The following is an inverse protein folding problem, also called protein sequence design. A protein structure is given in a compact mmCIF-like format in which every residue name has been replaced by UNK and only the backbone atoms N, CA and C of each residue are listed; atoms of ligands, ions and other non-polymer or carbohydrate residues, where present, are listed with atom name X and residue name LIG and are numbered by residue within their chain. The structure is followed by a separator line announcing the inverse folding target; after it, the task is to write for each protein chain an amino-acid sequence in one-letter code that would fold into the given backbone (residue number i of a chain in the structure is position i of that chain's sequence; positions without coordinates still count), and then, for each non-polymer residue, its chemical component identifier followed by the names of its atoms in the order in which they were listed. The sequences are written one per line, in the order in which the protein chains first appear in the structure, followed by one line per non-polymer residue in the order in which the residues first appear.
data_IF_336122733632
#
_entry.id   IF_336122733632
#
_cell.length_a   1.000
_cell.length_b   1.000
_cell.length_c   1.000
_cell.angle_alpha   90.00
_cell.angle_beta   90.00
_cell.angle_gamma   90.00
#
_symmetry.space_group_name_H-M   'P 1'
#
loop_
_entity.id
_entity.type
_entity.pdbx_description
1 polymer ?
#
# COMPACT_ATOMS: atom_id res chain seq x y z
N UNK A 1 -1.37 12.20 24.65
CA UNK A 1 -2.53 13.13 24.24
C UNK A 1 -3.38 12.47 22.84
N UNK A 2 -5.15 12.59 22.63
CA UNK A 2 -5.43 11.66 22.28
C UNK A 2 -5.33 12.73 20.68
N UNK A 3 -4.83 14.14 20.25
CA UNK A 3 -4.72 14.55 18.96
C UNK A 3 -3.20 13.70 18.49
N UNK A 4 -2.19 13.45 19.23
CA UNK A 4 -0.71 13.39 19.00
C UNK A 4 -1.07 11.60 18.24
N UNK A 5 -1.93 10.96 18.74
CA UNK A 5 -1.80 9.59 19.09
C UNK A 5 -2.50 9.44 17.15
N UNK A 6 -3.35 10.38 16.94
CA UNK A 6 -4.47 10.59 15.71
C UNK A 6 -3.01 11.08 14.44
N UNK A 7 -2.45 12.03 14.91
CA UNK A 7 -1.15 12.74 13.62
C UNK A 7 -0.13 11.48 13.62
N UNK A 8 0.08 10.92 14.46
CA UNK A 8 1.27 9.67 14.76
C UNK A 8 0.79 8.49 14.40
N UNK A 9 -0.55 7.99 14.02
CA UNK A 9 -1.33 7.23 13.61
C UNK A 9 -1.23 7.53 11.94
N UNK A 10 -2.11 8.51 11.53
CA UNK A 10 -1.64 9.17 10.17
C UNK A 10 -0.30 9.04 9.18
N UNK A 11 0.75 9.61 10.08
CA UNK A 11 1.92 9.59 10.31
C UNK A 11 3.09 8.10 9.04
N UNK A 12 2.09 7.39 10.40
CA UNK A 12 2.60 6.05 10.47
C UNK A 12 1.78 5.45 9.42
N UNK A 13 0.42 5.57 8.39
CA UNK A 13 -0.24 5.40 7.65
C UNK A 13 0.42 5.74 6.69
N UNK A 14 0.91 6.77 5.97
CA UNK A 14 1.38 7.33 5.05
C UNK A 14 2.87 6.58 4.65
N UNK A 15 3.61 6.38 5.72
CA UNK A 15 4.74 5.53 5.94
C UNK A 15 4.87 3.69 5.20
N UNK A 16 3.51 3.20 5.68
CA UNK A 16 3.10 1.80 5.59
C UNK A 16 2.59 2.07 4.01
N UNK A 17 1.90 3.30 3.32
CA UNK A 17 1.55 3.31 2.04
C UNK A 17 2.59 3.56 1.08
N UNK A 18 4.09 4.74 1.73
CA UNK A 18 4.65 4.77 1.00
C UNK A 18 5.74 3.44 0.56
N UNK A 19 5.51 2.44 1.78
CA UNK A 19 7.05 1.28 1.50
C UNK A 19 6.89 0.57 0.54
N UNK A 20 4.90 0.34 0.29
CA UNK A 20 4.24 -0.30 -0.88
C UNK A 20 4.72 0.16 -1.96
N UNK A 21 4.10 1.46 -2.29
CA UNK A 21 4.03 1.73 -3.47
C UNK A 21 5.64 2.50 -3.71
N UNK A 22 6.79 2.84 -3.00
CA UNK A 22 7.77 2.93 -3.39
C UNK A 22 8.79 1.36 -3.36
N UNK A 23 8.02 0.46 -2.47
CA UNK A 23 8.92 -0.41 -2.66
C UNK A 23 8.71 -1.35 -3.94
N UNK A 24 7.55 -1.26 -4.35
CA UNK A 24 7.42 -1.45 -5.57
C UNK A 24 8.01 -1.05 -6.80
N UNK A 25 8.09 -0.09 -6.95
CA UNK A 25 9.09 0.86 -7.99
C UNK A 25 10.81 0.69 -7.99
N UNK A 26 10.80 0.57 -6.92
CA UNK A 26 12.55 -0.08 -6.30
C UNK A 26 12.53 -1.34 -6.64
N UNK A 27 11.54 -1.91 -6.76
CA UNK A 27 11.80 -3.71 -6.68
C UNK A 27 12.60 -4.07 -5.42
N UNK A 28 11.92 -3.67 -4.07
CA UNK A 28 12.54 -3.42 -3.07
C UNK A 28 11.76 -4.86 -2.30
N UNK A 29 11.63 -5.97 -1.82
CA UNK A 29 10.96 -7.16 -1.27
C UNK A 29 10.63 -6.58 0.35
N UNK A 30 12.19 -6.30 0.86
CA UNK A 30 12.06 -6.22 1.94
C UNK A 30 10.72 -4.79 2.55
N UNK A 31 10.70 -3.88 1.63
CA UNK A 31 10.18 -2.75 2.23
C UNK A 31 8.35 -2.98 2.09
N UNK A 32 8.52 -3.89 0.98
CA UNK A 32 6.78 -4.48 0.31
C UNK A 32 6.29 -5.11 1.76
N UNK A 33 7.46 -6.10 2.16
CA UNK A 33 6.84 -6.81 3.18
C UNK A 33 6.71 -6.57 4.34
N UNK A 34 7.19 -5.54 4.72
CA UNK A 34 6.88 -4.45 5.77
C UNK A 34 5.92 -3.29 5.69
N UNK A 35 5.58 -3.25 4.82
CA UNK A 35 4.04 -2.44 4.46
C UNK A 35 2.80 -3.67 4.41
N UNK A 36 3.00 -4.54 3.95
CA UNK A 36 1.68 -5.50 3.57
C UNK A 36 1.44 -6.75 4.88
N UNK A 37 0.57 -6.96 5.19
CA UNK A 37 0.01 -8.29 6.42
C UNK A 37 0.38 -9.20 5.53
N UNK A 38 0.66 -10.58 6.61
CA UNK A 38 0.83 -11.89 5.39
C UNK A 38 -0.37 -12.25 4.88
N UNK A 39 -1.90 -11.82 5.64
CA UNK A 39 -3.08 -11.76 4.88
C UNK A 39 -3.27 -11.33 3.95
N UNK A 40 -2.27 -9.68 3.54
CA UNK A 40 -3.28 -9.29 2.15
C UNK A 40 -4.17 -9.81 1.54
N UNK A 41 -5.05 -9.45 0.83
CA UNK A 41 -5.65 -9.56 -0.15
C UNK A 41 -5.76 -8.30 -1.23
N UNK A 42 -5.09 -8.34 -2.50
CA UNK A 42 -4.82 -7.47 -3.17
C UNK A 42 -5.89 -7.86 -4.83
N UNK A 43 -6.75 -6.72 -4.87
CA UNK A 43 -7.44 -7.14 -6.43
C UNK A 43 -7.30 -6.32 -7.20
N UNK A 44 -7.36 -6.59 -8.11
CA UNK A 44 -7.37 -5.73 -9.65
C UNK A 44 -8.44 -6.20 -10.02
N UNK A 45 -9.01 -4.66 -10.44
CA UNK A 45 -9.86 -4.35 -11.88
C UNK A 45 -9.79 -4.41 -12.98
N UNK A 46 -10.24 -4.79 -13.53
CA UNK A 46 -9.54 -4.93 -15.41
C UNK A 46 -10.93 -5.58 -16.25
N UNK A 47 -11.73 -4.70 -16.94
CA UNK A 47 -12.77 -4.70 -17.91
C UNK A 47 -13.65 -5.65 -17.00
N UNK A 48 -14.31 -5.22 -15.95
CA UNK A 48 -15.31 -5.68 -15.40
C UNK A 48 -15.15 -7.22 -14.66
N UNK A 49 -13.66 -7.59 -14.65
CA UNK A 49 -13.27 -8.69 -13.82
C UNK A 49 -12.18 -8.38 -12.60
N UNK A 50 -12.30 -9.21 -11.72
CA UNK A 50 -11.48 -9.30 -10.29
C UNK A 50 -10.16 -10.47 -10.10
N UNK A 51 -9.10 -9.53 -10.55
CA UNK A 51 -7.79 -10.80 -10.29
C UNK A 51 -7.29 -10.52 -8.91
N UNK A 52 -7.28 -11.35 -7.88
CA UNK A 52 -6.81 -11.49 -7.06
C UNK A 52 -5.20 -12.02 -6.74
N UNK A 53 -4.35 -11.79 -4.95
CA UNK A 53 -2.99 -11.43 -5.50
C UNK A 53 -3.12 -11.77 -3.74
N UNK A 54 -2.16 -12.49 -3.64
CA UNK A 54 -1.62 -12.82 -1.98
C UNK A 54 -0.88 -11.67 -1.92
N UNK A 55 -0.49 -11.73 -0.27
CA UNK A 55 0.81 -11.35 0.38
C UNK A 55 2.23 -11.16 -0.14
N UNK A 56 2.36 -13.60 -1.07
CA UNK A 56 3.51 -13.50 -1.33
C UNK A 56 3.17 -13.53 -2.69
N UNK A 57 2.83 -13.44 -3.16
CA UNK A 57 2.75 -13.05 -4.81
C UNK A 57 3.50 -11.94 -4.71
N UNK A 58 2.98 -10.72 -4.01
CA UNK A 58 3.13 -9.30 -3.92
C UNK A 58 4.60 -9.20 -4.17
N UNK A 59 5.27 -10.07 -2.60
CA UNK A 59 6.45 -10.27 -2.33
C UNK A 59 7.50 -10.43 -3.47
N UNK A 60 7.12 -11.65 -3.88
CA UNK A 60 7.91 -11.98 -5.00
C UNK A 60 7.77 -11.80 -6.12
N UNK A 61 6.63 -10.99 -6.69
CA UNK A 61 6.61 -9.88 -8.22
C UNK A 61 7.30 -8.56 -7.71
N UNK A 62 7.50 -7.85 -6.53
CA UNK A 62 8.30 -6.72 -6.10
C UNK A 62 9.85 -7.12 -5.99
N UNK A 63 10.56 -8.67 -5.59
CA UNK A 63 11.62 -8.92 -5.98
C UNK A 63 12.03 -9.00 -7.52
N UNK A 64 11.21 -9.59 -7.79
CA UNK A 64 11.13 -9.99 -9.44
C UNK A 64 11.68 -8.57 -9.98
N UNK A 65 11.65 -7.30 -9.89
CA UNK A 65 11.88 -5.55 -10.43
C UNK A 65 10.62 -5.71 -11.33
N UNK A 66 9.77 -6.78 -11.49
CA UNK A 66 8.40 -6.29 -12.60
C UNK A 66 7.91 -4.81 -12.54
N UNK A 67 8.11 -4.12 -11.64
CA UNK A 67 7.39 -2.66 -11.08
C UNK A 67 8.57 -1.42 -11.31
N UNK A 68 9.83 -2.09 -11.50
CA UNK A 68 10.99 -1.20 -11.68
C UNK A 68 10.10 0.33 -12.27
N UNK A 69 10.37 1.48 -11.76
CA UNK A 69 10.00 2.87 -12.40
C UNK A 69 10.98 3.33 -12.07
N UNK A 70 11.93 4.58 -12.76
CA UNK A 70 12.26 5.91 -12.07
C UNK A 70 11.68 6.50 -11.43
N UNK A 71 12.41 7.51 -10.45
CA UNK A 71 11.93 8.12 -9.80
C UNK A 71 11.08 9.33 -10.20
N UNK A 72 11.55 9.61 -11.01
CA UNK A 72 10.95 11.41 -12.05
C UNK A 72 9.73 10.78 -12.79
N UNK A 73 9.31 9.19 -12.83
CA UNK A 73 8.45 8.76 -13.40
C UNK A 73 7.45 8.36 -12.71
N UNK A 74 7.26 8.36 -11.35
CA UNK A 74 6.31 7.73 -10.40
C UNK A 74 5.34 8.34 -9.84
N UNK A 75 5.75 9.93 -9.92
CA UNK A 75 4.31 10.74 -9.68
C UNK A 75 3.28 10.15 -8.22
N UNK A 76 3.92 10.07 -7.28
CA UNK A 76 3.36 9.39 -6.33
C UNK A 76 2.65 10.76 -5.50
N UNK A 77 1.03 10.54 -4.72
CA UNK A 77 0.51 11.26 -4.03
C UNK A 77 -0.58 10.36 -3.05
N UNK A 78 0.16 10.32 -2.30
CA UNK A 78 -0.86 9.85 -0.71
C UNK A 78 -1.73 10.53 -0.48
N UNK A 79 -2.73 10.29 -0.12
CA UNK A 79 -3.68 10.80 0.66
C UNK A 79 -4.44 9.69 1.60
N UNK A 80 -4.70 10.56 3.50
CA UNK A 80 -5.32 9.50 4.33
C UNK A 80 -6.75 10.08 4.26
N UNK A 81 -7.30 9.45 3.96
CA UNK A 81 -8.94 9.35 3.97
C UNK A 81 -9.89 9.28 5.17
N UNK A 82 -9.09 8.73 6.09
CA UNK A 82 -9.81 8.33 7.37
C UNK A 82 -9.03 7.37 8.15
N UNK A 83 -8.19 7.95 9.31
CA UNK A 83 -7.92 6.62 10.75
C UNK A 83 -8.76 6.83 11.98
N UNK A 84 -9.48 5.69 12.33
CA UNK A 84 -10.36 5.46 13.46
C UNK A 84 -9.28 4.77 14.02
N UNK A 85 -9.62 4.18 15.05
CA UNK A 85 -9.13 3.30 16.43
C UNK A 85 -8.64 2.09 15.21
N UNK A 86 -7.11 1.72 15.29
CA UNK A 86 -6.60 0.67 14.77
C UNK A 86 -7.26 0.21 13.41
N UNK A 87 -8.26 1.32 12.49
CA UNK A 87 -8.00 0.62 11.16
C UNK A 87 -8.43 2.34 10.48
N UNK A 88 -7.62 1.75 9.14
CA UNK A 88 -7.46 3.12 8.61
C UNK A 88 -7.80 2.96 6.88
N UNK A 89 -7.88 4.07 6.38
CA UNK A 89 -8.20 4.22 4.74
C UNK A 89 -7.07 5.10 4.04
N UNK A 90 -6.46 4.86 3.16
CA UNK A 90 -5.95 5.68 2.22
C UNK A 90 -5.63 5.26 0.66
N UNK A 91 -5.95 6.44 -0.54
CA UNK A 91 -5.43 5.82 -1.29
C UNK A 91 -4.23 6.65 -1.66
N UNK A 92 -3.71 5.62 -2.86
CA UNK A 92 -2.15 5.91 -3.76
C UNK A 92 -2.26 5.98 -5.38
N UNK A 93 -2.36 7.79 -5.17
CA UNK A 93 -2.08 7.97 -6.87
C UNK A 93 -0.44 7.76 -7.57
N UNK A 94 -0.39 7.18 -8.39
CA UNK A 94 0.96 7.13 -9.34
C UNK A 94 0.99 7.13 -10.51
N UNK A 95 1.66 6.88 -11.19
CA UNK A 95 1.79 7.47 -12.55
C UNK A 95 0.90 6.46 -13.55
N UNK A 96 1.34 5.11 -13.46
CA UNK A 96 0.69 4.08 -13.77
C UNK A 96 -0.63 3.70 -13.00
N UNK A 97 -0.91 4.07 -11.54
CA UNK A 97 -1.98 2.97 -10.55
C UNK A 97 -2.68 4.14 -9.73
N UNK A 98 -4.00 3.54 -9.48
CA UNK A 98 -4.67 4.12 -8.68
C UNK A 98 -5.16 2.94 -7.57
N UNK A 99 -4.83 3.02 -6.33
CA UNK A 99 -4.62 2.08 -5.67
C UNK A 99 -5.41 2.49 -4.30
N UNK A 100 -6.29 1.80 -3.98
CA UNK A 100 -7.07 1.81 -2.55
C UNK A 100 -6.51 1.37 -1.86
N UNK A 101 -6.51 1.72 -0.38
CA UNK A 101 -5.99 0.49 0.92
C UNK A 101 -6.83 1.11 1.82
N UNK A 102 -7.09 -0.28 2.73
CA UNK A 102 -6.96 -0.48 3.96
C UNK A 102 -6.13 -0.96 4.61
N UNK A 103 -6.26 -0.64 5.69
CA UNK A 103 -4.99 -0.91 6.75
C UNK A 103 -5.72 -1.19 8.32
N UNK A 104 -4.34 -1.82 8.89
CA UNK A 104 -4.83 -2.30 10.28
C UNK A 104 -3.77 -2.07 11.07
N UNK A 105 -4.00 -1.46 12.57
CA UNK A 105 -2.44 -1.07 13.50
C UNK A 105 -2.71 -2.46 13.87
N UNK A 106 -1.67 -3.62 13.65
CA UNK A 106 -1.47 -5.25 14.52
C UNK A 106 -0.44 -4.83 15.35
N UNK A 107 -0.03 -5.85 16.24
CA UNK A 107 1.06 -6.21 16.33
C UNK A 107 2.62 -5.40 16.62
N UNK A 108 2.44 -5.80 15.40
CA UNK A 108 3.43 -5.84 14.31
C UNK A 108 3.65 -4.30 13.72
N UNK A 109 2.48 -2.99 13.85
CA UNK A 109 2.25 -2.06 13.65
C UNK A 109 1.58 -1.75 12.35
N UNK A 110 1.10 -0.95 11.62
CA UNK A 110 0.43 -0.51 10.73
C UNK A 110 0.71 -1.31 9.13
N UNK A 111 -0.28 -1.95 9.07
CA UNK A 111 0.12 -2.95 8.06
C UNK A 111 -1.28 -2.51 6.74
N UNK A 112 -1.00 -2.91 5.43
CA UNK A 112 -1.95 -2.95 4.71
C UNK A 112 -2.84 -4.19 4.78
N UNK A 113 -4.29 -4.59 4.30
CA UNK A 113 -4.71 -5.59 4.65
C UNK A 113 -5.97 -5.76 3.40
N UNK A 114 -5.82 -4.88 2.67
CA UNK A 114 -6.66 -4.79 1.72
C UNK A 114 -6.25 -3.80 0.26
N UNK A 115 -6.22 -3.97 -0.83
CA UNK A 115 -5.87 -3.41 -1.88
C UNK A 115 -6.75 -3.72 -2.89
N UNK A 116 -7.36 -2.59 -3.61
CA UNK A 116 -8.17 -2.79 -4.72
C UNK A 116 -7.88 -1.74 -5.69
N UNK A 117 -7.34 -1.86 -6.54
CA UNK A 117 -6.26 -1.10 -7.97
C UNK A 117 -6.77 -1.47 -9.42
N UNK A 118 -6.95 -0.05 -10.32
CA UNK A 118 -6.75 -0.36 -11.30
C UNK A 118 -5.44 0.10 -12.07
N UNK A 119 -5.43 0.12 -13.61
CA UNK A 119 -4.70 1.06 -14.03
C UNK A 119 -5.55 2.72 -14.48
N UNK A 120 -4.83 3.79 -14.11
CA UNK A 120 -5.25 5.07 -14.57
C UNK A 120 -4.92 5.32 -16.47
#
# INVERSE_FOLDING_TARGET
MIMSDVSTDEALVTEAALDYIEGWFEGDAARMERAIHPELVKRRLEDGRLEAFTAQQMIEATASGKGKRPVDERAIEITVEHVGEGVANATVLSAPFVDYLQLARTDDGWKIVNVLWRFR
#
